data_IF_709156374615
#
_entry.id   IF_709156374615
#
_cell.length_a   1.000
_cell.length_b   1.000
_cell.length_c   1.000
_cell.angle_alpha   90.00
_cell.angle_beta   90.00
_cell.angle_gamma   90.00
#
_symmetry.space_group_name_H-M   'P 1'
#
loop_
_entity.id
_entity.type
_entity.pdbx_description
1 polymer ?
#
# COMPACT_ATOMS: atom_id res chain seq x y z
N UNK A 1 10.07 26.09 15.60
CA UNK A 1 9.52 24.86 15.16
C UNK A 1 8.74 23.89 15.52
N UNK A 2 7.53 24.72 15.54
CA UNK A 2 6.42 24.04 16.09
C UNK A 2 5.31 23.74 15.05
N UNK A 3 5.67 24.08 14.21
CA UNK A 3 3.85 25.18 13.24
C UNK A 3 4.20 23.62 12.20
N UNK A 4 4.96 22.75 11.72
CA UNK A 4 4.88 21.66 11.00
C UNK A 4 4.42 20.67 11.29
N UNK A 5 4.51 20.12 12.55
CA UNK A 5 3.87 18.59 13.31
C UNK A 5 2.36 19.36 13.78
N UNK A 6 1.41 20.27 13.73
CA UNK A 6 0.42 20.72 13.55
C UNK A 6 -0.80 20.70 12.53
N UNK A 7 -0.07 20.82 11.27
CA UNK A 7 -0.51 20.98 9.93
C UNK A 7 -0.67 19.93 9.72
N UNK A 8 0.66 18.50 9.75
CA UNK A 8 0.44 17.01 9.52
C UNK A 8 -1.03 16.20 10.51
N UNK A 9 -1.44 16.68 11.34
CA UNK A 9 -2.01 16.04 12.33
C UNK A 9 -3.44 16.47 11.83
N UNK A 10 -3.24 17.67 11.85
CA UNK A 10 -5.11 18.62 11.19
C UNK A 10 -4.96 17.62 9.40
N UNK A 11 -4.06 17.65 9.14
CA UNK A 11 -4.61 17.15 7.30
C UNK A 11 -5.19 15.45 7.60
N UNK A 12 -4.38 14.53 9.09
CA UNK A 12 -4.85 13.43 9.05
C UNK A 12 -6.42 13.26 9.48
N UNK A 13 -7.11 14.35 10.40
CA UNK A 13 -7.84 13.93 11.01
C UNK A 13 -9.52 14.42 9.93
N UNK A 14 -9.07 15.17 9.14
CA UNK A 14 -10.52 16.29 7.96
C UNK A 14 -10.65 15.09 7.22
N UNK A 15 -10.85 14.30 6.74
CA UNK A 15 -11.22 13.13 5.83
C UNK A 15 -12.19 11.98 6.26
N UNK A 16 -13.36 12.44 5.84
CA UNK A 16 -14.31 11.34 6.16
C UNK A 16 -13.23 9.54 6.06
N UNK A 17 -13.62 8.65 6.32
CA UNK A 17 -12.42 7.77 6.27
C UNK A 17 -13.62 6.76 4.67
N UNK A 18 -12.51 6.47 3.57
CA UNK A 18 -12.71 6.48 2.90
C UNK A 18 -13.33 5.17 2.58
N UNK A 19 -14.21 5.05 1.62
CA UNK A 19 -14.64 3.39 0.93
C UNK A 19 -13.57 2.38 0.68
N UNK A 20 -13.64 1.49 1.17
CA UNK A 20 -12.64 0.67 1.03
C UNK A 20 -12.93 -0.83 0.26
N UNK A 21 -12.07 -0.67 -0.60
CA UNK A 21 -11.99 -2.38 -1.68
C UNK A 21 -11.11 -3.15 -1.15
N UNK A 22 -11.44 -3.93 -0.76
CA UNK A 22 -10.50 -5.02 -0.44
C UNK A 22 -9.92 -5.95 -1.43
N UNK A 23 -8.97 -6.03 -1.35
CA UNK A 23 -8.13 -7.25 -2.52
C UNK A 23 -7.70 -8.36 -2.05
N UNK A 24 -8.03 -9.54 -3.27
CA UNK A 24 -7.93 -10.81 -2.80
C UNK A 24 -6.46 -11.41 -2.63
N UNK A 25 -5.64 -10.44 -1.89
CA UNK A 25 -4.22 -11.13 -1.02
C UNK A 25 -4.28 -11.34 0.38
N UNK A 26 -5.16 -11.21 0.69
CA UNK A 26 -4.79 -11.90 2.19
C UNK A 26 -4.42 -13.28 2.50
N UNK A 27 -3.57 -13.82 3.54
CA UNK A 27 -2.75 -14.68 3.51
C UNK A 27 -1.22 -15.13 2.71
N UNK A 28 -1.31 -14.05 1.57
CA UNK A 28 -0.43 -14.20 0.83
C UNK A 28 0.95 -14.16 1.06
N UNK A 29 1.91 -14.99 1.44
CA UNK A 29 3.60 -14.63 1.47
C UNK A 29 4.10 -13.36 0.96
N UNK A 30 4.40 -12.60 2.11
CA UNK A 30 4.47 -11.40 1.86
C UNK A 30 6.52 -11.42 1.65
N UNK A 31 6.94 -10.52 0.50
CA UNK A 31 8.50 -10.26 0.23
C UNK A 31 8.69 -9.27 1.00
N UNK A 32 8.37 -8.17 0.59
CA UNK A 32 8.12 -6.86 0.50
C UNK A 32 7.32 -5.74 0.40
N UNK A 33 6.81 -4.59 0.79
CA UNK A 33 6.26 -3.64 0.12
C UNK A 33 7.29 -2.53 0.17
N UNK A 34 7.35 -1.65 -0.90
CA UNK A 34 8.07 -0.69 -1.45
C UNK A 34 7.02 0.45 -1.95
N UNK A 35 7.11 1.38 -0.73
CA UNK A 35 7.03 3.07 -1.38
C UNK A 35 8.21 4.07 -1.95
N UNK A 36 7.98 4.09 -3.55
CA UNK A 36 8.60 4.75 -4.52
C UNK A 36 8.34 5.66 -5.14
N UNK A 37 9.18 6.49 -5.74
CA UNK A 37 8.93 7.85 -6.61
C UNK A 37 9.05 8.88 -5.83
N UNK A 38 8.46 10.15 -6.55
CA UNK A 38 8.19 11.14 -5.97
C UNK A 38 7.35 12.62 -6.20
N UNK A 39 7.12 12.64 -4.79
CA UNK A 39 5.68 13.62 -4.43
C UNK A 39 4.56 13.06 -5.23
N UNK A 40 4.15 13.89 -5.36
CA UNK A 40 2.72 13.38 -6.33
C UNK A 40 2.79 12.19 -7.11
N UNK A 41 3.70 11.47 -7.66
CA UNK A 41 4.16 10.50 -8.48
C UNK A 41 4.52 9.33 -7.96
N UNK A 42 4.15 9.04 -6.44
CA UNK A 42 4.53 7.88 -5.65
C UNK A 42 3.83 6.81 -5.93
N UNK A 43 4.23 5.56 -6.42
CA UNK A 43 3.72 4.59 -6.37
C UNK A 43 4.23 3.58 -4.68
N UNK A 44 3.47 2.94 -4.34
CA UNK A 44 3.35 1.94 -4.02
C UNK A 44 3.33 0.28 -4.18
N UNK A 45 4.42 -0.55 -4.28
CA UNK A 45 4.18 -1.66 -4.71
C UNK A 45 4.28 -2.81 -3.69
N UNK A 46 3.75 -4.08 -3.89
CA UNK A 46 3.55 -5.18 -3.04
C UNK A 46 4.25 -6.25 -3.51
N UNK A 47 5.67 -6.81 -3.76
CA UNK A 47 5.90 -8.19 -4.02
C UNK A 47 5.48 -9.33 -2.83
N UNK A 48 4.99 -10.33 -3.47
CA UNK A 48 4.46 -11.84 -2.83
C UNK A 48 6.07 -12.69 -3.08
N UNK A 49 6.10 -13.39 -2.42
CA UNK A 49 7.25 -14.30 -2.57
C UNK A 49 7.33 -15.11 -3.59
N UNK A 50 6.17 -15.34 -4.34
CA UNK A 50 6.26 -15.94 -5.39
C UNK A 50 6.40 -15.33 -6.41
N UNK A 51 6.95 -14.49 -6.27
CA UNK A 51 7.44 -13.19 -7.11
C UNK A 51 6.28 -12.10 -8.07
N UNK A 52 4.90 -12.30 -7.72
CA UNK A 52 4.16 -11.20 -8.38
C UNK A 52 4.18 -10.11 -7.85
N UNK A 53 3.79 -9.13 -8.65
CA UNK A 53 3.97 -7.59 -7.91
C UNK A 53 2.81 -6.78 -8.16
N UNK A 54 2.48 -6.56 -7.59
CA UNK A 54 1.32 -5.11 -7.67
C UNK A 54 1.48 -4.07 -7.81
N UNK A 55 1.49 -3.11 -8.35
CA UNK A 55 1.79 -1.48 -8.44
C UNK A 55 0.35 -0.86 -8.61
N UNK A 56 0.59 0.25 -7.68
CA UNK A 56 -0.03 1.33 -7.28
C UNK A 56 0.34 2.84 -7.43
N UNK A 57 0.13 3.55 -8.42
CA UNK A 57 -0.24 4.80 -8.02
C UNK A 57 -0.74 5.24 -6.82
N UNK A 58 -0.19 6.17 -6.76
CA UNK A 58 -0.08 6.50 -4.93
C UNK A 58 -1.42 7.93 -5.04
N UNK A 59 -2.60 8.39 -4.87
CA UNK A 59 -3.44 9.76 -4.89
C UNK A 59 -3.56 9.87 -3.78
N UNK A 60 -3.09 9.38 -2.52
CA UNK A 60 -3.63 9.93 -1.70
C UNK A 60 -2.94 9.64 -0.30
N UNK A 61 -3.06 8.93 0.87
CA UNK A 61 -2.16 8.54 2.10
C UNK A 61 -2.01 6.91 1.52
N UNK A 62 -0.91 6.64 2.35
CA UNK A 62 -0.22 5.22 2.04
C UNK A 62 0.05 4.86 3.72
N UNK A 63 -0.34 3.58 3.93
CA UNK A 63 -0.55 3.18 5.15
C UNK A 63 0.00 1.67 5.65
N UNK A 64 0.85 1.05 6.32
CA UNK A 64 1.61 -0.67 6.44
C UNK A 64 1.26 -0.04 7.71
N UNK A 65 -0.07 -0.83 8.27
CA UNK A 65 0.02 -1.45 9.49
C UNK A 65 0.79 -2.94 9.77
N UNK A 66 2.27 -2.48 10.69
CA UNK A 66 3.13 -3.24 10.64
C UNK A 66 2.51 -4.17 11.61
N UNK A 67 3.70 -5.56 12.05
CA UNK A 67 4.00 -6.33 12.95
C UNK A 67 5.10 -7.25 13.59
N UNK A 68 5.31 -7.66 14.48
CA UNK A 68 6.57 -8.11 14.91
C UNK A 68 7.50 -8.68 13.92
N UNK A 69 8.51 -8.44 13.65
CA UNK A 69 9.29 -9.11 12.48
C UNK A 69 8.87 -8.15 11.09
N UNK A 70 8.23 -7.06 11.55
CA UNK A 70 8.47 -6.09 9.94
C UNK A 70 9.26 -5.18 10.27
N UNK A 71 10.86 -5.17 9.60
CA UNK A 71 11.48 -4.19 9.13
C UNK A 71 10.84 -3.07 8.44
N UNK A 72 11.34 -1.83 8.80
CA UNK A 72 11.75 -0.74 7.75
C UNK A 72 12.59 0.07 7.37
N UNK A 73 13.34 0.12 6.02
CA UNK A 73 14.34 0.67 5.79
C UNK A 73 13.82 1.80 4.73
N UNK A 74 14.21 3.23 4.78
CA UNK A 74 14.60 4.18 3.95
C UNK A 74 15.82 4.45 2.88
N UNK A 75 15.41 4.73 1.80
CA UNK A 75 16.51 4.72 0.78
C UNK A 75 16.07 5.67 -0.19
N UNK A 76 17.53 6.48 -0.71
CA UNK A 76 17.00 7.87 -1.50
C UNK A 76 16.25 8.93 -1.01
N UNK A 77 16.88 9.94 0.44
CA UNK A 77 15.64 10.83 0.88
C UNK A 77 16.17 12.14 0.57
N UNK A 78 16.36 12.52 -0.79
CA UNK A 78 16.66 13.83 -1.25
C UNK A 78 15.40 14.46 -1.62
N UNK A 79 15.63 15.58 -2.16
CA UNK A 79 13.99 16.50 -2.70
C UNK A 79 13.38 15.77 -3.92
N UNK A 80 13.93 15.15 -4.21
CA UNK A 80 13.14 14.13 -5.90
C UNK A 80 12.97 12.95 -5.75
N UNK A 81 13.13 12.38 -4.80
CA UNK A 81 12.88 10.92 -4.57
C UNK A 81 13.23 10.51 -3.09
N UNK A 82 12.15 9.54 -3.05
CA UNK A 82 12.08 9.01 -1.04
C UNK A 82 11.66 7.24 -2.08
N UNK A 83 12.86 6.58 -0.95
CA UNK A 83 12.15 5.18 -1.18
C UNK A 83 12.07 4.54 0.40
N UNK A 84 10.89 4.37 0.42
CA UNK A 84 10.58 3.41 1.77
C UNK A 84 10.44 1.94 1.63
N UNK A 85 10.50 0.59 2.07
CA UNK A 85 11.06 -0.31 1.97
C UNK A 85 9.96 -1.31 3.44
N UNK A 86 9.47 -2.26 3.92
CA UNK A 86 8.68 -2.83 4.42
C UNK A 86 8.81 -4.55 3.84
N UNK A 87 9.89 -4.95 4.88
CA UNK A 87 10.24 -6.22 4.92
C UNK A 87 10.49 -7.03 6.18
N UNK A 88 10.99 -8.48 6.07
CA UNK A 88 10.90 -8.75 6.68
C UNK A 88 11.23 -10.98 6.88
N UNK A 89 11.21 -11.33 7.56
CA UNK A 89 11.32 -13.11 7.60
C UNK A 89 9.91 -13.40 8.19
N UNK A 90 8.91 -14.54 7.11
CA UNK A 90 8.05 -15.13 7.47
C UNK A 90 6.91 -14.04 8.02
N UNK A 91 6.47 -13.35 6.63
CA UNK A 91 5.43 -12.02 7.28
C UNK A 91 3.87 -12.91 5.79
N UNK A 92 3.05 -12.78 6.16
CA UNK A 92 1.88 -12.43 5.05
C UNK A 92 1.54 -11.27 5.05
N UNK A 93 0.65 -11.19 4.13
CA UNK A 93 -0.77 -10.15 3.68
C UNK A 93 -2.06 -10.12 4.72
N UNK A 94 -2.46 -9.71 5.58
CA UNK A 94 -3.72 -9.50 6.49
C UNK A 94 -4.45 -9.17 5.54
N UNK A 95 -4.18 -8.07 5.01
CA UNK A 95 -5.64 -7.54 4.09
C UNK A 95 -4.53 -6.43 3.15
N UNK A 96 -4.91 -6.10 2.23
CA UNK A 96 -4.85 -4.80 1.54
C UNK A 96 -5.94 -4.03 0.68
N UNK A 97 -6.10 -2.82 0.83
CA UNK A 97 -7.24 -2.33 0.82
C UNK A 97 -7.24 -0.66 -0.04
N UNK A 98 -7.82 -0.52 -1.22
CA UNK A 98 -8.14 0.38 -1.68
C UNK A 98 -9.00 1.27 -1.79
N UNK A 99 -8.78 2.56 -1.19
CA UNK A 99 -9.56 3.41 -0.70
C UNK A 99 -10.36 4.41 -2.36
N UNK A 100 -11.73 4.20 -2.32
CA UNK A 100 -12.39 4.20 -3.73
C UNK A 100 -12.64 6.08 -3.79
N UNK A 101 -12.11 6.58 -5.04
CA UNK A 101 -11.45 8.05 -5.39
C UNK A 101 -13.02 8.70 -5.13
N UNK A 102 -13.05 9.91 -4.86
CA UNK A 102 -14.26 10.49 -4.37
C UNK A 102 -15.13 10.76 -5.75
N UNK A 103 -14.62 10.58 -7.14
CA UNK A 103 -15.31 10.86 -8.53
C UNK A 103 -15.30 9.84 -8.74
N UNK A 104 -14.73 8.48 -8.20
CA UNK A 104 -14.89 7.20 -9.07
C UNK A 104 -16.51 6.75 -9.30
N UNK A 105 -16.63 6.21 -10.39
CA UNK A 105 -18.24 5.35 -10.50
C UNK A 105 -17.42 4.09 -9.59
N UNK A 106 -18.53 3.55 -8.62
CA UNK A 106 -17.90 2.56 -7.89
C UNK A 106 -17.55 1.01 -8.54
N UNK A 107 -18.85 0.85 -9.64
CA UNK A 107 -18.99 -0.54 -10.48
C UNK A 107 -17.53 -0.18 -11.11
N UNK A 108 -17.62 0.32 -11.85
CA UNK A 108 -15.84 0.95 -13.26
C UNK A 108 -14.69 1.00 -12.31
N UNK A 109 -14.96 1.21 -10.89
CA UNK A 109 -13.55 0.83 -10.21
C UNK A 109 -13.18 -0.24 -9.47
N UNK A 110 -14.62 -1.26 -9.62
CA UNK A 110 -14.29 -2.27 -9.21
C UNK A 110 -14.03 -3.67 -10.57
N UNK A 111 -14.70 -2.99 -11.60
CA UNK A 111 -14.01 -3.82 -12.96
C UNK A 111 -12.66 -3.43 -13.13
N UNK A 112 -11.77 -2.11 -12.94
CA UNK A 112 -10.56 -1.79 -13.71
C UNK A 112 -9.79 -2.81 -12.53
N UNK A 113 -10.15 -2.72 -10.93
CA UNK A 113 -9.36 -3.67 -10.22
C UNK A 113 -9.47 -5.30 -10.64
N UNK A 114 -10.26 -5.82 -11.07
CA UNK A 114 -10.72 -6.77 -11.69
C UNK A 114 -9.83 -7.40 -12.44
N UNK A 115 -9.50 -6.55 -13.54
CA UNK A 115 -9.15 -6.47 -15.04
C UNK A 115 -7.73 -6.27 -14.17
N UNK A 116 -7.24 -5.32 -13.30
CA UNK A 116 -5.51 -5.41 -13.21
C UNK A 116 -4.96 -6.55 -12.85
N UNK A 117 -6.52 -7.27 -11.45
CA UNK A 117 -5.53 -8.26 -11.24
C UNK A 117 -5.29 -9.62 -11.82
N UNK A 118 -6.00 -9.60 -13.01
CA UNK A 118 -6.20 -10.94 -13.52
C UNK A 118 -4.88 -10.66 -14.88
N UNK A 119 -4.14 -9.44 -14.42
CA UNK A 119 -2.83 -9.54 -14.98
C UNK A 119 -1.74 -9.41 -14.12
N UNK A 120 -2.43 -9.56 -12.48
CA UNK A 120 -1.47 -10.10 -11.67
C UNK A 120 -0.64 -7.90 -11.02
N UNK A 121 -1.57 -7.44 -11.88
CA UNK A 121 -0.98 -6.14 -11.60
C UNK A 121 0.20 -5.84 -12.19
N UNK A 122 0.41 -6.42 -13.36
CA UNK A 122 1.82 -5.84 -13.64
C UNK A 122 1.43 -4.55 -14.93
N UNK A 123 0.02 -4.61 -15.39
CA UNK A 123 -0.58 -3.10 -16.12
C UNK A 123 -0.64 -1.79 -15.07
N UNK A 124 -1.16 -1.30 -15.65
CA UNK A 124 -1.06 0.24 -14.78
C UNK A 124 -2.51 0.18 -14.41
N UNK A 125 -2.72 0.32 -13.16
CA UNK A 125 -4.26 1.08 -12.25
C UNK A 125 -4.44 2.21 -12.93
N UNK A 126 -5.22 2.94 -13.46
CA UNK A 126 -5.81 3.85 -14.26
C UNK A 126 -5.82 5.01 -12.94
N UNK A 127 -5.68 4.48 -11.86
CA UNK A 127 -6.79 5.06 -10.59
C UNK A 127 -5.42 5.30 -9.72
N UNK A 128 -5.35 6.50 -8.83
CA UNK A 128 -4.25 6.64 -8.26
C UNK A 128 -4.92 6.60 -7.01
N UNK A 129 -4.50 6.26 -5.85
CA UNK A 129 -5.19 5.99 -4.92
C UNK A 129 -4.82 6.13 -3.18
N UNK A 130 -5.72 5.79 -2.13
CA UNK A 130 -4.89 5.77 -1.19
C UNK A 130 -5.28 3.83 -0.53
N UNK A 131 -4.13 3.53 -0.20
CA UNK A 131 -4.11 2.23 0.62
C UNK A 131 -3.75 1.89 1.65
N UNK A 132 -3.97 0.84 2.02
CA UNK A 132 -3.74 0.41 3.82
C UNK A 132 -3.74 -0.80 3.28
N UNK A 133 -2.50 -0.93 3.78
CA UNK A 133 -1.73 -2.54 3.92
C UNK A 133 -1.65 -3.61 5.61
N UNK A 134 -2.29 -4.30 6.08
CA UNK A 134 -1.92 -4.83 6.90
C UNK A 134 -1.55 -6.34 6.76
N UNK A 135 0.25 -6.26 8.01
CA UNK A 135 1.15 -7.09 8.10
C UNK A 135 0.71 -7.99 8.66
N UNK A 136 0.75 -9.33 9.00
CA UNK A 136 0.81 -10.24 9.64
C UNK A 136 2.43 -11.37 9.67
N UNK A 137 2.45 -12.13 10.89
CA UNK A 137 3.27 -12.80 11.22
C UNK A 137 2.83 -13.98 10.36
N UNK A 138 3.65 -15.15 9.97
CA UNK A 138 3.42 -16.81 9.82
C UNK A 138 3.89 -17.14 10.66
N UNK A 139 2.94 -17.98 11.94
CA UNK A 139 3.24 -18.22 13.09
C UNK A 139 3.78 -19.69 12.78
N UNK A 140 4.57 -20.02 12.80
CA UNK A 140 5.36 -21.66 12.37
C UNK A 140 4.03 -22.31 13.66
N UNK A 141 3.32 -23.49 13.16
CA UNK A 141 3.25 -24.20 14.20
C UNK A 141 3.86 -24.80 15.56
N UNK A 142 4.37 -24.86 16.28
CA UNK A 142 4.54 -25.97 16.67
C UNK A 142 4.21 -27.26 16.55
N UNK A 143 5.30 -27.68 15.78
CA UNK A 143 5.30 -28.86 15.13
C UNK A 143 5.96 -29.44 14.27
#
# INVERSE_FOLDING_TARGET
MSSYVRTIREYMYQKPSPIWTELPLAGERLSEIVLFGHGKDADVMVELLDGRRFVFGLGGASRVNGCSGLESEVTRWDDRSLIIRYFGQNLKVAAVRLGVPDQADVEQFAADIHEWLATNGVDDLLWAVSIEIEVAPILQGAG
#
